data_IF_141224513761
#
_entry.id   IF_141224513761
#
_cell.length_a   1.000
_cell.length_b   1.000
_cell.length_c   1.000
_cell.angle_alpha   90.00
_cell.angle_beta   90.00
_cell.angle_gamma   90.00
#
_symmetry.space_group_name_H-M   'P 1'
#
loop_
_entity.id
_entity.type
_entity.pdbx_description
1 polymer ?
#
# COMPACT_ATOMS: atom_id res chain seq x y z
N UNK A 1 -22.86 -28.41 -16.19
CA UNK A 1 -20.84 -28.00 -16.56
C UNK A 1 -21.05 -26.51 -15.53
N UNK A 2 -20.84 -26.79 -13.80
CA UNK A 2 -20.65 -25.83 -13.09
C UNK A 2 -19.25 -25.49 -13.46
N UNK A 3 -19.06 -24.07 -13.83
CA UNK A 3 -17.35 -23.14 -13.71
C UNK A 3 -16.89 -23.71 -12.40
N UNK A 4 -16.13 -24.41 -12.04
CA UNK A 4 -15.21 -23.84 -10.84
C UNK A 4 -14.58 -22.70 -10.83
N UNK A 5 -15.99 -21.93 -9.97
CA UNK A 5 -14.73 -20.43 -9.43
C UNK A 5 -14.08 -21.44 -8.44
N UNK A 6 -12.44 -21.23 -7.65
CA UNK A 6 -12.21 -21.58 -6.90
C UNK A 6 -12.51 -20.32 -5.96
N UNK A 7 -13.98 -20.69 -5.06
CA UNK A 7 -13.79 -19.66 -3.86
C UNK A 7 -12.65 -20.19 -3.12
N UNK A 8 -11.59 -19.29 -3.29
CA UNK A 8 -10.22 -18.86 -2.32
C UNK A 8 -10.66 -18.43 -0.45
N UNK A 9 -10.76 -19.87 -0.17
CA UNK A 9 -11.04 -19.90 1.09
C UNK A 9 -10.10 -18.93 1.72
N UNK A 10 -10.08 -17.86 2.07
CA UNK A 10 -9.22 -16.78 2.72
C UNK A 10 -9.35 -15.66 1.43
N UNK A 11 -9.41 -15.34 0.86
CA UNK A 11 -9.80 -14.57 0.59
C UNK A 11 -9.96 -12.41 1.28
N UNK A 12 -8.63 -12.33 1.69
CA UNK A 12 -8.56 -11.46 2.64
C UNK A 12 -9.22 -9.97 2.11
N UNK A 13 -10.23 -9.33 2.50
CA UNK A 13 -11.15 -8.35 2.38
C UNK A 13 -10.13 -6.96 1.84
N UNK A 14 -8.51 -6.95 2.04
CA UNK A 14 -8.32 -5.74 2.24
C UNK A 14 -7.67 -5.82 1.09
N UNK A 15 -7.86 -4.25 0.02
CA UNK A 15 -6.69 -3.92 -0.78
C UNK A 15 -5.79 -3.41 -0.64
N UNK A 16 -4.98 -2.92 -1.35
CA UNK A 16 -3.48 -2.15 -1.53
C UNK A 16 -3.66 -1.20 -2.45
N UNK A 17 -3.46 0.03 -1.93
CA UNK A 17 -3.74 0.93 -2.64
C UNK A 17 -2.80 1.95 -2.84
N UNK A 18 -1.89 2.79 -3.84
CA UNK A 18 -1.12 3.75 -3.78
C UNK A 18 -2.12 5.25 -4.02
N UNK A 19 -1.72 5.98 -3.02
CA UNK A 19 -2.73 7.12 -2.74
C UNK A 19 -1.52 8.54 -3.17
N UNK A 20 -1.46 9.09 -4.21
CA UNK A 20 -0.32 10.03 -4.40
C UNK A 20 -1.23 11.64 -4.73
N UNK A 21 -0.75 13.06 -4.18
CA UNK A 21 -1.49 13.87 -4.70
C UNK A 21 -3.17 13.60 -5.14
N UNK A 22 -4.00 13.29 -4.03
CA UNK A 22 -5.66 12.92 -4.70
C UNK A 22 -5.30 11.72 -5.76
N UNK A 23 -4.85 10.94 -6.38
CA UNK A 23 -4.92 10.18 -7.39
C UNK A 23 -4.90 8.75 -6.00
N UNK A 24 -5.78 8.02 -6.96
CA UNK A 24 -6.05 6.50 -6.16
C UNK A 24 -5.30 5.66 -7.02
N UNK A 25 -4.40 4.85 -6.88
CA UNK A 25 -4.33 3.14 -7.98
C UNK A 25 -4.31 2.41 -6.92
N UNK A 26 -5.10 1.39 -7.06
CA UNK A 26 -4.97 -0.05 -7.05
C UNK A 26 -3.92 -0.68 -7.15
N UNK A 27 -3.37 -1.57 -6.65
CA UNK A 27 -2.14 -2.69 -6.83
C UNK A 27 -2.26 -3.98 -6.29
N UNK A 28 -1.95 -4.68 -7.43
CA UNK A 28 -2.01 -6.33 -7.01
C UNK A 28 -0.55 -6.51 -6.23
N UNK A 29 -0.71 -6.45 -4.70
CA UNK A 29 0.01 -6.83 -4.00
C UNK A 29 -0.55 -7.39 -2.69
N UNK A 30 -0.02 -8.44 -1.92
CA UNK A 30 -0.94 -8.85 -0.53
C UNK A 30 -0.44 -8.61 0.26
N UNK A 31 -2.08 -8.10 0.88
CA UNK A 31 -2.03 -6.82 1.63
C UNK A 31 -1.56 -7.85 3.29
N UNK A 32 -1.47 -9.19 3.30
CA UNK A 32 -0.80 -9.87 4.37
C UNK A 32 0.49 -9.85 5.13
N UNK A 33 1.38 -9.52 3.53
CA UNK A 33 2.70 -9.22 3.53
C UNK A 33 3.36 -7.99 4.01
N UNK A 34 2.27 -6.83 3.75
CA UNK A 34 2.58 -5.60 4.42
C UNK A 34 2.23 -5.58 6.05
N UNK A 35 1.66 -6.18 6.05
CA UNK A 35 0.89 -6.24 8.11
C UNK A 35 1.88 -6.97 8.25
N UNK A 36 2.21 -8.29 7.78
CA UNK A 36 3.81 -9.14 8.38
C UNK A 36 4.98 -7.99 8.86
N UNK A 37 5.14 -7.19 8.12
CA UNK A 37 6.16 -6.54 8.20
C UNK A 37 6.12 -5.45 9.09
N UNK A 38 5.28 -5.14 10.17
CA UNK A 38 4.43 -4.54 10.82
C UNK A 38 5.94 -2.90 11.92
N UNK A 39 7.15 -3.95 12.02
CA UNK A 39 7.87 -3.12 12.96
C UNK A 39 9.23 -3.41 12.77
N UNK A 40 9.43 -4.05 11.20
CA UNK A 40 10.79 -4.39 10.16
C UNK A 40 10.41 -3.23 9.08
N UNK A 41 11.27 -2.21 9.28
CA UNK A 41 11.94 -1.03 7.87
C UNK A 41 12.28 -1.48 7.01
N UNK A 42 12.85 -2.73 6.76
CA UNK A 42 13.67 -3.47 5.72
C UNK A 42 12.52 -4.36 5.12
N UNK A 43 11.53 -4.86 6.09
CA UNK A 43 10.95 -5.63 5.33
C UNK A 43 9.60 -4.73 4.78
N UNK A 44 9.81 -3.59 4.94
CA UNK A 44 8.37 -2.59 4.26
C UNK A 44 9.17 -1.71 3.08
N UNK A 45 10.53 -1.88 3.09
CA UNK A 45 11.59 -0.92 2.18
C UNK A 45 11.60 -2.11 0.79
N UNK A 46 11.64 -3.36 1.23
CA UNK A 46 11.47 -4.14 0.60
C UNK A 46 10.31 -4.57 -0.73
N UNK A 47 8.94 -4.49 0.44
CA UNK A 47 7.99 -4.74 -0.56
C UNK A 47 7.60 -3.18 -1.56
N UNK A 48 8.28 -1.91 -0.47
CA UNK A 48 8.14 -0.78 -1.24
C UNK A 48 8.56 -1.00 -3.00
N UNK A 49 9.99 -1.18 -2.97
CA UNK A 49 10.81 -1.35 -4.13
C UNK A 49 10.61 -2.51 -5.28
N UNK A 50 9.74 -3.29 -4.59
CA UNK A 50 8.98 -4.84 -5.71
C UNK A 50 7.84 -4.25 -5.96
N UNK A 51 7.04 -3.95 -5.10
CA UNK A 51 5.60 -3.56 -5.43
C UNK A 51 5.41 -2.11 -5.54
N UNK A 52 5.55 -1.62 -5.59
CA UNK A 52 5.03 0.30 -5.18
C UNK A 52 5.78 0.63 -6.26
N UNK A 53 7.35 0.68 -5.91
CA UNK A 53 8.54 1.63 -6.94
C UNK A 53 8.58 0.99 -8.65
N UNK A 54 8.25 0.20 -9.02
CA UNK A 54 7.53 0.11 -10.46
C UNK A 54 6.47 0.95 -10.76
N UNK A 55 5.68 0.59 -10.22
CA UNK A 55 4.13 1.12 -10.64
C UNK A 55 4.27 2.41 -10.61
N UNK A 56 4.98 3.57 -9.90
CA UNK A 56 5.12 4.80 -9.72
C UNK A 56 6.12 5.08 -10.93
N UNK A 57 7.65 4.35 -10.88
CA UNK A 57 8.27 5.10 -11.64
C UNK A 57 9.54 3.64 -12.41
N UNK A 58 8.57 3.14 -13.51
CA UNK A 58 8.90 1.98 -14.57
C UNK A 58 10.70 1.92 -14.75
N UNK A 59 11.09 2.94 -14.25
CA UNK A 59 12.60 3.66 -14.91
C UNK A 59 13.53 3.42 -13.80
N UNK A 60 13.09 3.05 -12.60
CA UNK A 60 14.14 3.94 -11.54
C UNK A 60 13.74 2.27 -10.65
N UNK A 61 15.47 1.66 -10.34
CA UNK A 61 15.24 0.24 -9.71
C UNK A 61 15.06 0.53 -8.02
N UNK A 62 15.68 1.39 -7.46
CA UNK A 62 15.64 1.92 -6.47
C UNK A 62 15.58 3.51 -5.40
N UNK A 63 14.97 3.45 -4.54
CA UNK A 63 14.71 4.82 -4.26
C UNK A 63 15.07 4.51 -2.47
N UNK A 64 15.90 5.50 -2.46
CA UNK A 64 16.27 6.01 -0.74
C UNK A 64 14.98 6.21 0.26
N UNK A 65 14.48 5.87 1.09
CA UNK A 65 13.28 5.61 2.06
C UNK A 65 13.79 6.66 3.12
N UNK A 66 13.74 7.45 3.56
CA UNK A 66 14.40 8.30 4.47
C UNK A 66 13.68 7.80 5.86
N UNK A 67 12.07 8.09 5.39
CA UNK A 67 11.44 7.67 6.52
C UNK A 67 10.11 6.60 6.39
N UNK A 68 9.46 5.74 7.70
CA UNK A 68 8.37 5.06 7.38
C UNK A 68 7.75 4.99 8.40
N UNK A 69 6.13 5.93 8.18
CA UNK A 69 5.27 6.20 9.36
C UNK A 69 3.98 5.12 9.08
N UNK A 70 3.64 4.64 9.85
CA UNK A 70 2.65 3.50 10.29
C UNK A 70 1.40 3.81 11.00
N UNK A 71 -0.04 4.05 10.82
CA UNK A 71 -1.08 4.48 11.48
C UNK A 71 -2.02 4.19 10.96
N UNK A 72 -2.33 2.87 12.04
CA UNK A 72 -3.81 2.19 12.05
C UNK A 72 -5.08 3.31 12.49
N UNK A 73 -6.24 3.41 11.25
CA UNK A 73 -7.10 3.79 10.68
C UNK A 73 -8.32 2.71 11.22
N UNK A 74 -9.31 3.29 11.43
CA UNK A 74 -10.67 2.54 11.33
C UNK A 74 -10.75 2.22 10.31
N UNK A 75 -10.48 0.99 9.41
CA UNK A 75 -10.97 0.78 7.97
C UNK A 75 -10.15 -0.09 7.32
N UNK A 76 -8.51 0.39 8.01
CA UNK A 76 -7.54 0.35 7.58
C UNK A 76 -6.29 0.50 7.91
N UNK A 77 -5.25 0.49 7.14
CA UNK A 77 -4.05 1.07 7.87
C UNK A 77 -3.08 2.02 6.40
N UNK A 78 -2.77 2.74 7.07
CA UNK A 78 -1.76 3.70 6.08
C UNK A 78 -0.18 3.61 6.53
N UNK A 79 0.43 3.49 5.24
CA UNK A 79 2.06 3.46 5.03
C UNK A 79 2.08 4.59 4.77
N UNK A 80 2.70 5.29 5.35
CA UNK A 80 3.71 6.62 4.36
C UNK A 80 5.13 6.59 4.46
N UNK A 81 5.61 6.19 2.97
CA UNK A 81 6.94 6.52 2.61
C UNK A 81 7.56 7.81 2.62
N UNK A 82 8.52 8.50 3.00
CA UNK A 82 9.13 9.46 2.64
C UNK A 82 10.63 9.26 2.05
N UNK A 83 10.04 9.64 0.82
CA UNK A 83 11.58 9.46 -0.71
C UNK A 83 12.81 10.79 -0.35
N UNK A 84 13.91 9.86 -0.76
CA UNK A 84 14.93 11.57 -0.85
C UNK A 84 14.56 12.31 -1.72
N UNK A 85 13.50 11.96 -2.55
CA UNK A 85 12.87 12.80 -3.55
C UNK A 85 12.04 13.92 -3.37
N UNK A 86 11.86 13.64 -1.66
CA UNK A 86 11.06 14.66 -1.30
C UNK A 86 9.19 14.16 -1.65
N UNK A 87 9.17 13.10 -2.12
CA UNK A 87 7.36 12.72 -2.35
C UNK A 87 6.77 11.97 -1.42
N UNK A 88 6.41 12.52 -0.65
CA UNK A 88 5.47 11.38 0.36
C UNK A 88 4.50 10.43 -0.80
N UNK A 89 4.59 9.29 -0.15
CA UNK A 89 3.99 8.28 -0.93
C UNK A 89 3.17 7.24 0.38
N UNK A 90 1.64 7.30 0.04
CA UNK A 90 0.72 6.89 0.94
C UNK A 90 0.31 5.24 0.41
N UNK A 91 0.69 4.61 1.34
CA UNK A 91 0.37 2.97 0.79
C UNK A 91 -0.98 2.84 1.73
N UNK A 92 -2.41 2.41 1.18
CA UNK A 92 -3.30 1.90 1.91
C UNK A 92 -3.67 0.69 1.90
N UNK A 93 -3.65 0.08 2.91
CA UNK A 93 -4.29 -1.17 3.26
C UNK A 93 -5.89 -1.14 3.79
N UNK A 94 -6.85 -1.58 2.97
CA UNK A 94 -8.54 -1.19 3.51
C UNK A 94 -9.30 -1.98 2.83
N UNK A 95 -10.39 -2.09 3.58
CA UNK A 95 -11.20 -2.94 2.80
C UNK A 95 -12.15 -2.45 1.68
N UNK A 96 -12.07 -3.25 1.06
CA UNK A 96 -12.85 -3.25 -0.37
C UNK A 96 -14.14 -2.27 -0.63
N UNK A 97 -14.69 -2.00 0.64
CA UNK A 97 -15.99 -1.32 0.50
C UNK A 97 -15.24 0.18 0.99
N UNK A 98 -14.26 0.45 1.39
CA UNK A 98 -13.59 1.62 2.10
C UNK A 98 -12.92 2.43 1.35
N UNK A 99 -13.33 3.67 0.99
CA UNK A 99 -12.53 4.79 0.19
C UNK A 99 -11.21 4.88 0.39
N UNK A 100 -9.71 4.71 0.27
CA UNK A 100 -8.63 5.16 0.62
C UNK A 100 -8.39 6.87 0.64
N UNK A 101 -8.98 7.10 0.01
CA UNK A 101 -8.54 8.60 0.29
C UNK A 101 -9.76 9.46 1.45
N UNK A 102 -10.86 8.87 1.67
CA UNK A 102 -11.35 8.78 3.22
C UNK A 102 -10.16 8.33 4.09
N UNK A 103 -9.56 7.41 4.22
CA UNK A 103 -8.75 6.81 5.51
C UNK A 103 -7.49 8.09 4.92
N UNK A 104 -6.91 8.80 4.03
CA UNK A 104 -5.92 9.66 3.65
C UNK A 104 -6.21 11.09 3.86
N UNK A 105 -7.53 11.38 4.26
CA UNK A 105 -7.50 12.61 4.06
C UNK A 105 -6.93 13.98 4.90
N UNK A 106 -6.56 12.98 6.28
CA UNK A 106 -6.07 14.21 6.99
C UNK A 106 -4.26 14.08 6.74
N UNK A 107 -3.94 13.74 5.83
CA UNK A 107 -2.09 13.39 5.44
C UNK A 107 -2.10 13.87 3.99
N UNK A 108 -3.22 13.93 3.31
CA UNK A 108 -2.81 14.67 2.01
C UNK A 108 -2.93 16.40 2.17
N UNK A 109 -2.20 17.12 2.64
CA UNK A 109 -1.94 18.41 2.62
C UNK A 109 -1.81 18.90 1.00
#
# INVERSE_FOLDING_TARGET
MSRNIPEAEGSFWLKVSIVTNHNVKEITADAMEFLECDVDSKCLIELFNAHILPILKPHIQQVEILNIDIKDVPGGRVITYITSESKRILVVLHRADTSPLQLVEKYID
#
